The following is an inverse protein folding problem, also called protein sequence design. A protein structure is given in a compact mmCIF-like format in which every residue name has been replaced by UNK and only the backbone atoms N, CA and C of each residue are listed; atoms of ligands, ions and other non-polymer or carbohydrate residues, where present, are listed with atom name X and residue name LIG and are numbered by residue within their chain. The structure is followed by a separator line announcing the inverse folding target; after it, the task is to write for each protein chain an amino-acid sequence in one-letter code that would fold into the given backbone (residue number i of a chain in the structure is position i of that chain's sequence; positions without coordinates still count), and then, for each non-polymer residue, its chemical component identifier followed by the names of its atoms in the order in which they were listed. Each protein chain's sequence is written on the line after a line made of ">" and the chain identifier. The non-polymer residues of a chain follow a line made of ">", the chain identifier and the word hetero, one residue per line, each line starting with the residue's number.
data_IF_014923781948
#
_entry.id   IF_014923781948
#
_cell.length_a   1.000
_cell.length_b   1.000
_cell.length_c   1.000
_cell.angle_alpha   90.00
_cell.angle_beta   90.00
_cell.angle_gamma   90.00
#
_symmetry.space_group_name_H-M   'P 1'
#
loop_
_entity.id
_entity.type
_entity.pdbx_description
1 polymer ?
#
# COMPACT_ATOMS: atom_id res chain seq x y z
N UNK A 1 -24.24 -12.04 10.67
CA UNK A 1 -23.18 -11.58 10.06
C UNK A 1 -23.48 -10.88 8.99
N UNK A 2 -23.94 -9.68 8.14
CA UNK A 2 -24.56 -9.54 6.91
C UNK A 2 -23.08 -9.71 5.87
N UNK A 3 -23.12 -11.17 5.35
CA UNK A 3 -22.32 -11.47 4.51
C UNK A 3 -22.06 -10.46 3.06
N UNK A 4 -21.37 -9.72 3.02
CA UNK A 4 -20.98 -8.67 2.03
C UNK A 4 -21.24 -9.06 1.17
N UNK A 5 -22.38 -8.88 0.06
CA UNK A 5 -22.77 -8.93 -1.33
C UNK A 5 -20.78 -9.07 -1.99
N UNK A 6 -20.45 -9.26 -2.83
CA UNK A 6 -19.51 -9.22 -3.52
C UNK A 6 -19.72 -8.18 -4.65
N UNK A 7 -19.40 -7.19 -4.78
CA UNK A 7 -19.94 -5.84 -5.77
C UNK A 7 -18.66 -5.79 -6.80
N UNK A 8 -18.92 -5.70 -7.55
CA UNK A 8 -18.06 -5.37 -8.93
C UNK A 8 -18.26 -3.77 -9.76
N UNK A 9 -17.46 -2.86 -10.12
CA UNK A 9 -17.71 -1.82 -10.96
C UNK A 9 -16.78 -1.64 -12.23
N UNK A 10 -17.28 -1.70 -13.19
CA UNK A 10 -16.37 -1.06 -14.51
C UNK A 10 -16.36 -0.10 -15.25
N UNK A 11 -15.86 1.17 -15.62
CA UNK A 11 -15.90 2.07 -15.98
C UNK A 11 -14.51 2.10 -17.15
N UNK A 12 -15.00 1.94 -18.22
CA UNK A 12 -13.93 2.63 -19.81
C UNK A 12 -14.09 4.56 -19.89
N UNK A 13 -12.86 4.93 -20.07
CA UNK A 13 -12.98 6.44 -19.93
C UNK A 13 -11.61 6.57 -21.42
N UNK A 14 -11.47 7.53 -21.96
CA UNK A 14 -10.74 8.21 -22.95
C UNK A 14 -9.79 8.98 -21.73
N UNK A 15 -9.13 9.44 -21.30
CA UNK A 15 -8.03 9.87 -20.40
C UNK A 15 -7.85 10.97 -21.22
N UNK A 16 -8.62 12.23 -20.47
CA UNK A 16 -7.65 13.59 -19.91
C UNK A 16 -7.90 14.12 -18.97
N UNK A 17 -7.21 15.61 -18.74
CA UNK A 17 -6.68 15.85 -17.66
C UNK A 17 -8.49 16.54 -16.80
N UNK A 18 -9.65 17.25 -17.53
CA UNK A 18 -10.92 17.08 -17.58
C UNK A 18 -11.70 16.12 -16.97
N UNK A 19 -11.10 14.88 -18.04
CA UNK A 19 -11.41 13.39 -17.45
C UNK A 19 -11.58 12.82 -16.28
N UNK A 20 -10.01 13.13 -15.48
CA UNK A 20 -9.52 12.70 -14.39
C UNK A 20 -10.58 13.04 -13.15
N UNK A 21 -11.02 14.32 -13.38
CA UNK A 21 -11.95 15.06 -11.85
C UNK A 21 -13.30 14.34 -12.02
N UNK A 22 -13.68 14.36 -13.40
CA UNK A 22 -15.19 13.60 -13.80
C UNK A 22 -14.87 12.14 -13.00
N UNK A 23 -14.03 11.02 -13.31
CA UNK A 23 -13.83 10.01 -12.72
C UNK A 23 -13.99 9.67 -11.67
N UNK A 24 -13.07 10.99 -10.88
CA UNK A 24 -12.75 10.80 -9.38
C UNK A 24 -14.64 10.87 -8.62
N UNK A 25 -15.17 12.20 -9.41
CA UNK A 25 -16.71 12.14 -8.79
C UNK A 25 -17.32 11.02 -9.00
N UNK A 26 -17.50 9.82 -10.11
CA UNK A 26 -18.09 8.86 -10.83
C UNK A 26 -17.89 7.56 -9.65
N UNK A 27 -16.32 7.48 -9.00
CA UNK A 27 -15.64 6.55 -8.77
C UNK A 27 -16.41 6.85 -6.89
N UNK A 28 -16.31 7.86 -6.59
CA UNK A 28 -16.48 8.15 -5.12
C UNK A 28 -18.17 8.07 -5.05
N UNK A 29 -18.90 8.38 -6.01
CA UNK A 29 -20.32 7.69 -5.96
C UNK A 29 -20.90 6.49 -6.20
N UNK A 30 -19.95 5.69 -6.46
CA UNK A 30 -20.27 4.43 -6.66
C UNK A 30 -20.02 3.70 -5.05
N UNK A 31 -18.41 4.19 -4.51
CA UNK A 31 -17.79 3.77 -3.65
C UNK A 31 -19.10 4.25 -2.16
N UNK A 32 -19.70 5.52 -2.22
CA UNK A 32 -21.13 5.97 -1.36
C UNK A 32 -22.06 4.81 -1.41
N UNK A 33 -22.12 4.43 -2.69
CA UNK A 33 -23.16 3.42 -3.06
C UNK A 33 -23.00 2.15 -2.10
N UNK A 34 -21.77 1.81 -2.60
CA UNK A 34 -20.88 0.73 -1.57
C UNK A 34 -20.94 0.71 -0.14
N UNK A 35 -21.54 1.69 0.48
CA UNK A 35 -20.78 2.27 1.79
C UNK A 35 -19.51 1.88 2.58
N UNK A 36 -18.90 2.41 1.10
CA UNK A 36 -17.65 2.32 1.53
C UNK A 36 -16.89 3.90 1.24
N UNK A 37 -17.50 4.69 2.51
CA UNK A 37 -17.40 6.01 2.47
C UNK A 37 -15.78 6.23 3.08
N UNK A 38 -15.20 5.86 3.99
CA UNK A 38 -13.82 5.54 4.30
C UNK A 38 -12.39 5.51 3.16
N UNK A 39 -13.65 4.54 1.66
CA UNK A 39 -12.19 4.21 1.21
C UNK A 39 -11.92 5.14 -0.08
N UNK A 40 -13.30 6.32 0.13
CA UNK A 40 -13.43 7.50 -1.08
C UNK A 40 -12.11 7.63 -1.65
N UNK A 41 -11.60 9.16 -0.63
CA UNK A 41 -10.62 9.92 -0.78
C UNK A 41 -9.29 8.62 -1.34
N UNK A 42 -8.78 7.90 -0.83
CA UNK A 42 -7.56 6.87 -0.78
C UNK A 42 -7.10 5.90 -2.85
N UNK A 43 -8.59 5.43 -2.73
CA UNK A 43 -9.19 4.85 -4.19
C UNK A 43 -9.11 5.84 -4.88
N UNK A 44 -9.94 7.30 -4.84
CA UNK A 44 -9.72 7.96 -5.63
C UNK A 44 -8.59 8.55 -6.16
N UNK A 45 -7.88 9.05 -4.54
CA UNK A 45 -6.08 9.77 -5.55
C UNK A 45 -5.35 8.36 -6.22
N UNK A 46 -5.55 7.21 -5.53
CA UNK A 46 -4.66 6.07 -6.39
C UNK A 46 -5.06 6.13 -7.98
N UNK A 47 -6.59 6.02 -8.26
CA UNK A 47 -7.07 6.04 -10.09
C UNK A 47 -6.57 7.44 -10.23
N UNK A 48 -6.61 8.81 -9.77
CA UNK A 48 -5.90 10.02 -10.33
C UNK A 48 -4.13 9.74 -10.54
N UNK A 49 -3.68 9.61 -9.74
CA UNK A 49 -2.32 9.23 -10.13
C UNK A 49 -1.79 8.33 -11.76
N UNK A 50 -2.72 7.31 -10.99
CA UNK A 50 -2.36 6.38 -12.61
C UNK A 50 -2.89 7.46 -13.91
N UNK A 51 -3.93 7.76 -13.42
CA UNK A 51 -4.71 8.13 -14.69
C UNK A 51 -4.05 9.56 -15.20
N UNK A 52 -3.41 10.54 -14.37
CA UNK A 52 -2.62 11.27 -14.76
C UNK A 52 -0.99 11.05 -15.55
N UNK A 53 -0.64 9.99 -14.53
CA UNK A 53 0.24 8.66 -15.38
C UNK A 53 -0.03 8.89 -16.99
N UNK A 54 -0.63 8.44 -16.96
CA UNK A 54 -1.42 7.86 -18.76
C UNK A 54 -1.53 8.98 -19.65
N UNK A 55 -2.24 9.91 -19.14
CA UNK A 55 -2.25 11.38 -19.88
C UNK A 55 -0.96 12.25 -20.05
N UNK A 56 -0.15 12.06 -19.33
CA UNK A 56 1.13 12.74 -19.78
C UNK A 56 1.90 11.40 -20.70
N UNK A 57 2.00 9.99 -20.50
CA UNK A 57 2.61 9.48 -21.00
C UNK A 57 2.32 8.44 -22.15
N UNK A 58 1.02 8.19 -22.32
CA UNK A 58 0.25 7.50 -23.47
C UNK A 58 0.01 8.03 -24.45
N UNK A 59 0.44 6.98 -25.86
CA UNK A 59 -0.27 7.55 -26.83
C UNK A 59 -1.77 7.27 -26.89
N UNK A 60 -2.13 6.15 -26.39
CA UNK A 60 -3.47 5.69 -26.19
C UNK A 60 -4.10 6.14 -25.09
N UNK A 61 -5.14 7.02 -25.39
CA UNK A 61 -5.99 7.75 -24.02
C UNK A 61 -7.27 6.35 -23.60
N UNK A 62 -7.50 5.36 -23.79
CA UNK A 62 -8.76 4.86 -23.73
C UNK A 62 -8.11 3.64 -22.62
N UNK A 63 -8.53 3.98 -21.94
CA UNK A 63 -8.16 3.48 -20.22
C UNK A 63 -9.49 2.71 -19.49
N UNK A 64 -9.29 1.58 -19.12
CA UNK A 64 -10.10 0.99 -18.14
C UNK A 64 -10.06 0.84 -16.89
N UNK A 65 -11.41 1.56 -16.02
CA UNK A 65 -11.18 1.25 -14.51
C UNK A 65 -11.82 0.09 -14.21
N UNK A 66 -11.43 -1.00 -13.44
CA UNK A 66 -12.40 -1.72 -12.39
C UNK A 66 -11.92 -1.93 -11.05
N UNK A 67 -12.92 -1.95 -10.81
CA UNK A 67 -13.46 -2.18 -9.09
C UNK A 67 -13.91 -3.36 -8.52
N UNK A 68 -13.12 -3.77 -7.81
CA UNK A 68 -14.21 -5.87 -7.03
C UNK A 68 -13.55 -5.22 -5.73
N UNK A 69 -15.18 -5.47 -5.37
CA UNK A 69 -15.28 -5.42 -3.36
C UNK A 69 -15.44 -6.48 -2.92
N UNK A 70 -14.85 -7.55 -2.32
CA UNK A 70 -15.15 -9.23 -1.55
C UNK A 70 -15.37 -9.02 -0.49
N UNK A 71 -15.58 -7.95 0.58
CA UNK A 71 -16.53 -7.55 2.01
C UNK A 71 -15.47 -7.15 3.20
N UNK A 72 -14.01 -7.16 2.12
CA UNK A 72 -12.56 -7.10 3.32
C UNK A 72 -12.39 -6.05 2.87
N UNK A 73 -11.45 -6.67 1.11
CA UNK A 73 -10.68 -5.56 0.43
C UNK A 73 -11.69 -5.36 -0.62
N UNK A 74 -11.14 -4.04 -1.01
CA UNK A 74 -11.64 -3.34 -2.21
C UNK A 74 -10.41 -3.38 -3.38
N UNK A 75 -10.27 -4.46 -4.66
CA UNK A 75 -9.47 -4.05 -5.40
C UNK A 75 -9.65 -3.43 -6.76
N UNK A 76 -8.85 -2.42 -6.71
CA UNK A 76 -9.06 -1.32 -7.86
C UNK A 76 -7.61 -1.65 -9.20
N UNK A 77 -8.28 -1.43 -9.99
CA UNK A 77 -7.29 -1.89 -11.37
C UNK A 77 -7.49 -0.89 -12.34
N UNK A 78 -6.18 -0.42 -12.89
CA UNK A 78 -6.34 0.60 -14.03
C UNK A 78 -5.69 -0.07 -15.35
N UNK A 79 -5.93 -0.14 -16.20
CA UNK A 79 -5.66 -0.82 -17.30
C UNK A 79 -5.49 0.00 -18.81
N UNK A 80 -4.25 0.32 -19.11
CA UNK A 80 -4.03 0.75 -20.86
C UNK A 80 -4.16 -0.01 -21.77
N UNK A 81 -4.15 0.40 -22.99
CA UNK A 81 -4.01 -0.42 -24.03
C UNK A 81 -3.20 -0.29 -24.63
N UNK A 82 -1.76 0.36 -24.39
CA UNK A 82 -0.79 0.75 -25.28
C UNK A 82 0.21 -0.52 -25.23
N UNK A 83 0.43 -0.87 -26.63
CA UNK A 83 0.85 -2.35 -26.65
C UNK A 83 2.45 -2.31 -26.74
N UNK A 84 2.95 -1.42 -26.91
CA UNK A 84 4.66 -0.82 -27.56
C UNK A 84 4.96 0.05 -26.33
N UNK A 85 5.02 -0.29 -25.27
CA UNK A 85 6.25 0.44 -24.55
C UNK A 85 7.70 -0.53 -24.19
N UNK A 86 8.81 -0.35 -24.88
CA UNK A 86 10.07 -1.09 -24.47
C UNK A 86 10.70 -0.58 -22.87
N UNK A 87 10.09 -0.84 -22.13
CA UNK A 87 11.01 0.07 -20.79
C UNK A 87 10.59 -0.98 -19.66
N UNK A 88 11.53 -0.95 -18.52
CA UNK A 88 11.44 -1.81 -17.68
C UNK A 88 10.45 -0.91 -16.85
N UNK A 89 9.94 0.09 -16.82
CA UNK A 89 9.38 0.96 -15.75
C UNK A 89 8.31 2.02 -16.33
N UNK A 90 7.29 1.18 -16.83
CA UNK A 90 5.82 2.29 -17.74
C UNK A 90 5.26 2.84 -16.05
N UNK A 91 6.03 3.41 -15.17
CA UNK A 91 5.65 4.30 -14.26
C UNK A 91 6.48 5.71 -13.94
N UNK A 92 6.23 7.17 -14.16
CA UNK A 92 7.18 7.81 -13.75
C UNK A 92 8.14 7.40 -12.43
N UNK A 93 9.38 8.27 -12.11
CA UNK A 93 9.63 7.83 -11.07
C UNK A 93 8.78 8.57 -9.88
N UNK A 94 8.54 7.88 -9.19
CA UNK A 94 7.31 7.77 -7.99
C UNK A 94 6.04 7.33 -7.92
N UNK A 95 5.42 7.62 -8.98
CA UNK A 95 4.02 6.87 -9.40
C UNK A 95 3.57 6.18 -8.63
N UNK A 96 4.64 4.62 -8.70
CA UNK A 96 4.29 3.17 -7.73
C UNK A 96 4.74 4.04 -6.62
N UNK A 97 5.91 4.27 -6.45
CA UNK A 97 5.40 4.76 -4.71
C UNK A 97 4.75 5.57 -4.25
N UNK A 98 3.88 6.73 -4.85
CA UNK A 98 2.48 6.95 -4.37
C UNK A 98 1.18 5.75 -3.99
N UNK A 99 1.62 5.24 -5.02
CA UNK A 99 0.55 3.96 -4.82
C UNK A 99 1.09 3.18 -3.79
N UNK A 100 1.98 2.91 -3.60
CA UNK A 100 2.63 2.02 -2.81
C UNK A 100 2.54 2.34 -1.05
N UNK A 101 2.27 3.72 -1.37
CA UNK A 101 1.79 4.75 -0.13
C UNK A 101 0.38 4.72 0.29
N UNK A 102 -0.28 4.56 -1.26
CA UNK A 102 -1.84 4.83 -0.47
C UNK A 102 -2.69 3.39 -0.59
N UNK A 103 -1.96 2.52 -0.64
CA UNK A 103 -2.27 0.77 -0.77
C UNK A 103 -2.20 -0.30 0.44
N UNK A 104 -2.88 -0.68 0.62
CA UNK A 104 -2.77 -2.06 1.58
C UNK A 104 -1.93 -2.96 0.50
N UNK A 105 -1.68 -3.51 -0.71
CA UNK A 105 -1.14 -4.16 -1.82
C UNK A 105 -1.12 -3.60 -3.07
N UNK A 106 -0.31 -4.07 -3.96
CA UNK A 106 -0.26 -3.00 -5.81
C UNK A 106 0.49 -4.08 -5.97
N UNK A 107 0.56 -4.04 -7.40
CA UNK A 107 1.30 -4.90 -8.85
C UNK A 107 1.21 -4.39 -9.81
N UNK A 108 1.70 -5.02 -11.13
CA UNK A 108 1.60 -4.68 -12.30
C UNK A 108 1.67 -5.98 -12.89
N UNK A 109 1.05 -6.20 -14.03
CA UNK A 109 1.06 -6.83 -15.39
C UNK A 109 0.85 -6.56 -16.59
N UNK A 110 2.18 -6.70 -17.05
CA UNK A 110 1.85 -6.59 -19.29
C UNK A 110 0.74 -7.62 -19.54
N UNK A 111 0.05 -7.16 -20.33
CA UNK A 111 -1.33 -7.59 -21.11
C UNK A 111 -0.42 -7.57 -22.73
N UNK A 112 -1.46 -8.46 -23.57
CA UNK A 112 -0.95 -8.34 -24.67
C UNK A 112 -1.66 -7.00 -25.33
N UNK A 113 -2.24 -6.37 -24.79
CA UNK A 113 -3.20 -5.08 -25.74
C UNK A 113 -2.26 -4.21 -24.52
N UNK A 114 -2.08 -4.02 -23.57
CA UNK A 114 -1.22 -3.27 -22.42
C UNK A 114 -1.11 -3.28 -21.21
N UNK A 115 -0.91 -2.83 -20.18
CA UNK A 115 -0.85 -2.99 -19.38
C UNK A 115 -1.77 -2.91 -17.88
N UNK A 116 -1.74 -3.62 -16.88
CA UNK A 116 -2.60 -3.27 -15.63
C UNK A 116 -2.08 -3.10 -14.60
N UNK A 117 -2.03 -1.96 -13.85
CA UNK A 117 -1.46 -1.72 -12.36
C UNK A 117 -3.00 -2.06 -11.65
N UNK A 118 -2.64 -2.41 -10.37
CA UNK A 118 -3.85 -3.12 -9.67
C UNK A 118 -3.20 -2.23 -7.76
N UNK A 119 -4.07 -1.63 -7.10
CA UNK A 119 -3.75 -1.68 -5.69
C UNK A 119 -5.23 -2.14 -4.83
N UNK A 120 -4.86 -2.33 -3.80
CA UNK A 120 -5.97 -2.69 -3.34
C UNK A 120 -5.89 -1.87 -1.47
N UNK A 121 -6.77 -1.66 -1.10
CA UNK A 121 -7.39 -0.96 0.11
C UNK A 121 -8.82 -2.02 0.78
N UNK A 122 -7.94 -2.15 2.32
CA UNK A 122 -8.76 -2.74 3.14
C UNK A 122 -9.99 -2.16 3.78
N UNK A 123 -11.13 -2.18 3.98
CA UNK A 123 -12.24 -1.08 4.90
C UNK A 123 -11.88 -1.42 5.84
N UNK A 124 -11.20 -0.96 6.81
CA UNK A 124 -11.40 -0.85 8.32
C UNK A 124 -12.01 0.26 8.59
N UNK A 125 -13.01 -0.36 9.25
CA UNK A 125 -14.08 0.33 10.23
C UNK A 125 -13.35 0.80 11.54
N UNK A 126 -13.13 2.54 11.57
CA UNK A 126 -12.31 2.70 13.01
C UNK A 126 -10.87 3.23 12.92
N UNK A 127 -10.50 2.67 12.21
CA UNK A 127 -8.84 3.01 12.56
C UNK A 127 -8.01 4.31 11.77
N UNK A 128 -8.14 5.38 12.66
CA UNK A 128 -7.34 6.18 12.29
C UNK A 128 -7.09 7.20 13.29
N UNK A 129 -6.83 6.17 14.60
CA UNK A 129 -6.21 6.82 15.94
C UNK A 129 -4.61 6.03 15.90
N UNK A 130 -3.33 6.59 15.92
CA UNK A 130 -1.81 5.83 15.82
C UNK A 130 -2.34 5.69 17.71
N UNK A 131 -2.39 4.16 18.16
CA UNK A 131 -2.59 3.60 19.22
C UNK A 131 -1.31 3.75 19.97
N UNK A 132 -0.33 4.92 19.59
CA UNK A 132 0.61 5.30 20.31
C UNK A 132 -0.01 5.74 21.49
N UNK A 133 0.13 5.57 22.81
CA UNK A 133 -0.27 6.34 24.25
C UNK A 133 0.62 6.94 23.93
N UNK A 134 0.03 8.56 24.20
CA UNK A 134 0.80 10.13 24.57
C UNK A 134 1.17 9.72 25.41
N UNK A 135 2.07 9.14 25.53
CA UNK A 135 3.34 9.22 26.61
C UNK A 135 2.86 10.47 27.69
N UNK A 136 2.66 10.53 28.73
CA UNK A 136 2.83 11.37 30.24
C UNK A 136 4.65 12.20 29.53
N UNK A 137 3.77 13.62 29.52
CA UNK A 137 5.33 14.75 29.05
C UNK A 137 6.12 14.76 30.15
N UNK A 138 7.76 14.56 29.86
CA UNK A 138 8.95 14.39 30.87
C UNK A 138 8.33 15.33 31.96
N UNK A 139 8.30 14.90 33.09
CA UNK A 139 8.60 16.31 34.44
C UNK A 139 9.97 15.82 34.37
N UNK A 140 10.22 17.51 34.43
CA UNK A 140 11.80 17.80 34.88
C UNK A 140 12.23 17.32 35.84
N UNK A 141 12.54 16.58 36.49
CA UNK A 141 13.40 16.19 37.70
C UNK A 141 14.36 16.66 37.67
N UNK A 142 14.57 17.82 39.16
CA UNK A 142 15.77 18.24 39.43
C UNK A 142 16.50 17.23 40.19
N UNK A 143 17.83 16.45 39.39
CA UNK A 143 18.32 16.03 40.28
C UNK A 143 19.49 16.93 40.80
N UNK A 144 18.97 16.57 42.02
CA UNK A 144 19.80 16.83 43.78
C UNK A 144 21.27 16.13 43.73
N UNK A 145 22.01 16.36 43.33
CA UNK A 145 23.76 15.59 43.83
C UNK A 145 23.69 14.87 45.21
N UNK A 146 23.51 13.46 45.25
CA UNK A 146 24.11 13.01 46.15
C UNK A 146 25.41 12.90 46.67
N UNK A 147 25.68 13.32 48.18
CA UNK A 147 26.56 13.22 48.72
C UNK A 147 27.40 11.88 48.05
N UNK A 148 28.55 12.12 47.57
CA UNK A 148 29.37 11.01 47.31
C UNK A 148 29.98 10.34 48.21
N UNK A 149 29.89 9.04 49.16
CA UNK A 149 31.09 8.83 49.91
C UNK A 149 32.45 8.33 49.63
N UNK A 150 33.44 9.02 50.71
CA UNK A 150 34.74 9.27 50.60
C UNK A 150 35.41 7.53 50.31
N UNK A 151 36.10 6.82 49.54
CA UNK A 151 36.65 5.66 49.47
C UNK A 151 37.19 4.62 50.47
N UNK A 152 36.54 3.97 51.18
CA UNK A 152 37.40 3.01 51.97
C UNK A 152 38.29 2.21 51.13
N UNK A 153 39.64 2.41 51.59
CA UNK A 153 40.82 1.53 50.52
C UNK A 153 40.15 -0.44 50.92
N UNK A 154 40.08 -0.91 50.32
CA UNK A 154 40.59 -2.60 51.00
C UNK A 154 41.40 -2.90 49.52
N UNK A 155 42.28 -3.73 50.97
CA UNK A 155 43.42 -4.37 50.22
C UNK A 155 43.43 -5.45 49.14
N UNK A 156 44.74 -5.46 48.54
CA UNK A 156 44.87 -6.14 47.62
C UNK A 156 45.22 -7.34 47.65
N UNK A 157 44.56 -8.87 46.61
CA UNK A 157 44.50 -9.33 46.35
C UNK A 157 44.26 -10.36 44.88
N UNK A 158 45.80 -10.32 44.51
CA UNK A 158 46.06 -10.86 42.88
C UNK A 158 45.03 -11.78 42.31
N UNK A 159 44.19 -11.23 41.34
CA UNK A 159 44.51 -11.68 39.81
C UNK A 159 43.82 -13.12 39.12
N UNK A 160 43.02 -13.53 38.74
CA UNK A 160 43.06 -14.15 37.51
C UNK A 160 41.76 -13.86 36.66
N UNK A 161 42.00 -13.68 35.35
CA UNK A 161 41.59 -13.58 33.84
C UNK A 161 40.33 -14.14 33.50
N UNK A 162 39.64 -13.25 33.20
CA UNK A 162 38.85 -13.52 31.83
C UNK A 162 39.15 -12.98 30.76
N UNK A 163 39.22 -13.32 29.45
CA UNK A 163 37.54 -12.96 28.51
C UNK A 163 37.48 -13.77 27.26
N UNK A 164 36.31 -14.55 27.52
CA UNK A 164 35.05 -13.96 26.02
C UNK A 164 35.85 -14.62 24.31
N UNK A 165 34.75 -15.36 23.91
CA UNK A 165 34.93 -15.27 23.09
C UNK A 165 33.30 -15.29 22.31
N UNK A 166 32.15 -14.21 21.92
CA UNK A 166 31.19 -14.28 21.42
C UNK A 166 31.37 -14.32 20.07
N UNK A 167 30.28 -14.93 19.35
CA UNK A 167 29.96 -14.78 17.57
C UNK A 167 28.86 -15.44 17.39
N UNK A 168 27.65 -14.60 17.19
CA UNK A 168 26.65 -15.13 16.65
C UNK A 168 27.16 -14.55 14.97
N UNK A 169 26.33 -15.29 13.71
CA UNK A 169 25.10 -14.32 13.47
C UNK A 169 23.64 -15.24 12.58
N UNK A 170 23.18 -14.53 12.41
CA UNK A 170 22.41 -14.46 11.38
C UNK A 170 21.30 -15.30 11.20
N UNK A 171 19.66 -15.06 11.71
CA UNK A 171 18.17 -15.55 11.08
C UNK A 171 18.07 -15.40 9.73
N UNK A 172 18.14 -16.58 8.96
CA UNK A 172 17.30 -16.56 7.63
C UNK A 172 15.42 -16.66 7.61
N UNK A 173 14.68 -15.75 7.66
CA UNK A 173 13.61 -15.76 7.74
C UNK A 173 13.13 -15.68 6.11
N UNK A 174 12.59 -17.38 6.11
CA UNK A 174 11.76 -17.80 4.57
C UNK A 174 10.84 -16.53 4.78
N UNK A 175 10.21 -16.23 3.82
CA UNK A 175 8.44 -15.66 3.79
C UNK A 175 8.11 -16.82 2.59
N UNK A 176 6.80 -16.69 3.13
CA UNK A 176 5.78 -17.75 2.46
C UNK A 176 5.68 -17.01 1.32
N UNK A 177 5.65 -17.76 -0.21
CA UNK A 177 5.46 -17.33 -1.55
C UNK A 177 3.52 -17.42 -1.39
N UNK A 178 2.58 -16.23 -2.02
CA UNK A 178 1.27 -16.55 -1.85
C UNK A 178 0.76 -16.52 -3.22
N UNK A 179 0.35 -17.54 -3.65
CA UNK A 179 -0.47 -17.83 -4.98
C UNK A 179 -1.52 -16.63 -5.83
N UNK A 180 -1.23 -16.09 -6.18
CA UNK A 180 -1.88 -15.39 -6.89
C UNK A 180 -3.23 -16.22 -7.53
N UNK A 181 -4.37 -16.36 -7.78
CA UNK A 181 -5.47 -16.95 -8.52
C UNK A 181 -5.53 -16.73 -9.62
N UNK A 182 -4.98 -17.32 -10.88
CA UNK A 182 -5.43 -17.32 -12.24
C UNK A 182 -6.80 -16.60 -12.27
N UNK A 183 -7.09 -15.72 -13.69
CA UNK A 183 -8.60 -15.37 -13.92
C UNK A 183 -9.02 -16.38 -14.57
N UNK A 184 -10.40 -16.51 -14.30
CA UNK A 184 -11.57 -17.54 -15.17
C UNK A 184 -11.40 -17.60 -16.55
N UNK A 185 -11.05 -17.89 -17.44
CA UNK A 185 -10.98 -17.88 -19.01
C UNK A 185 -12.64 -18.00 -18.78
N UNK A 186 -13.41 -16.55 -19.32
CA UNK A 186 -15.03 -17.20 -19.51
C UNK A 186 -14.87 -18.06 -21.17
N UNK A 187 -15.81 -18.88 -21.26
CA UNK A 187 -16.12 -19.27 -22.49
C UNK A 187 -16.83 -18.38 -23.65
N UNK A 188 -16.57 -18.70 -24.31
CA UNK A 188 -17.27 -17.83 -25.34
C UNK A 188 -17.94 -18.53 -25.93
N UNK A 189 -19.63 -17.65 -25.54
CA UNK A 189 -20.69 -18.67 -27.07
C UNK A 189 -20.66 -18.91 -27.74
N UNK A 190 -20.62 -19.75 -28.72
CA UNK A 190 -20.82 -20.02 -29.49
C UNK A 190 -21.95 -19.91 -30.39
N UNK A 191 -22.20 -19.09 -31.68
CA UNK A 191 -23.45 -19.16 -32.37
C UNK A 191 -24.37 -20.55 -32.78
#
# INVERSE_FOLDING_TARGET
>A
MNTAVPCYYHLDVEVSSERVSQVRRILAAHLRYWKLDILVDPVCRGVEVLLHTIDEHATDKNTDVEMWWNGQHLITAVSDHERDLPGPHYAPEGCLAEIAALSDGWGGCPTPTGKIIWFSRRARLGERAPLLPVGPAPTLNEALEMPREVPVPAFAGSAVTDPLVAAAPAARAHGPELTVPRRLVRPTPAM
#
